data_IF_899984828456
#
_entry.id   IF_899984828456
#
_cell.length_a   1.000
_cell.length_b   1.000
_cell.length_c   1.000
_cell.angle_alpha   90.00
_cell.angle_beta   90.00
_cell.angle_gamma   90.00
#
_symmetry.space_group_name_H-M   'P 1'
#
loop_
_entity.id
_entity.type
_entity.pdbx_description
1 polymer ?
#
# COMPACT_ATOMS: atom_id res chain seq x y z
N UNK A 1 -9.21 2.38 13.15
CA UNK A 1 -7.67 2.99 13.65
C UNK A 1 -6.58 1.97 13.17
N UNK A 2 -5.90 2.25 12.46
CA UNK A 2 -4.63 1.64 12.53
C UNK A 2 -3.55 1.37 13.69
N UNK A 3 -4.26 0.42 14.77
CA UNK A 3 -3.36 0.33 16.09
C UNK A 3 -2.55 -0.47 16.08
N UNK A 4 -0.89 -0.24 16.17
CA UNK A 4 -0.26 -1.48 16.40
C UNK A 4 -0.15 -2.31 17.03
N UNK A 5 -1.11 -1.79 18.51
CA UNK A 5 -0.78 -2.14 19.84
C UNK A 5 -2.00 -3.36 19.76
N UNK A 6 -2.86 -3.22 18.52
CA UNK A 6 -3.95 -4.52 18.51
C UNK A 6 -3.25 -5.81 17.55
N UNK A 7 -1.99 -5.75 17.61
CA UNK A 7 -1.05 -6.76 16.49
C UNK A 7 -1.12 -7.63 17.84
N UNK A 8 -1.39 -9.17 17.17
CA UNK A 8 -0.99 -9.80 17.95
C UNK A 8 0.17 -10.38 18.71
N UNK A 9 0.61 -10.29 19.74
CA UNK A 9 1.51 -10.66 20.32
C UNK A 9 2.71 -11.68 19.75
N UNK A 10 4.26 -11.71 19.66
CA UNK A 10 4.50 -12.75 18.84
C UNK A 10 4.47 -14.24 19.29
N UNK A 11 4.78 -14.07 20.81
CA UNK A 11 4.42 -15.73 21.18
C UNK A 11 3.18 -16.27 20.90
N UNK A 12 2.10 -16.05 20.72
CA UNK A 12 0.56 -15.69 20.46
C UNK A 12 0.99 -16.39 18.82
N UNK A 13 1.44 -15.35 18.24
CA UNK A 13 1.63 -15.90 16.16
C UNK A 13 1.99 -16.97 16.27
N UNK A 14 3.52 -16.94 17.12
CA UNK A 14 4.19 -18.41 16.37
C UNK A 14 3.58 -19.68 17.24
N UNK A 15 2.89 -19.32 17.91
CA UNK A 15 2.42 -20.69 19.10
C UNK A 15 1.42 -21.04 17.96
N UNK A 16 0.48 -20.35 17.57
CA UNK A 16 -0.85 -20.68 16.55
C UNK A 16 -0.58 -21.07 15.46
N UNK A 17 0.42 -20.45 14.45
CA UNK A 17 1.05 -20.16 13.48
C UNK A 17 1.91 -21.72 13.38
N UNK A 18 2.74 -22.26 14.09
CA UNK A 18 3.13 -23.66 14.81
C UNK A 18 1.96 -24.87 14.41
N UNK A 19 0.80 -24.64 15.10
CA UNK A 19 -0.05 -25.34 15.56
C UNK A 19 -0.83 -25.45 14.39
N UNK A 20 -1.02 -24.40 13.62
CA UNK A 20 -1.76 -24.60 12.09
C UNK A 20 -0.99 -25.06 11.09
N UNK A 21 0.53 -25.04 11.24
CA UNK A 21 0.98 -26.20 10.33
C UNK A 21 1.19 -27.21 10.20
N UNK A 22 1.84 -28.05 11.71
CA UNK A 22 1.52 -29.06 12.15
C UNK A 22 0.15 -29.80 11.96
N UNK A 23 -0.86 -29.12 12.03
CA UNK A 23 -2.27 -29.84 11.48
C UNK A 23 -2.83 -29.92 9.64
N UNK A 24 -1.61 -29.26 9.80
CA UNK A 24 -1.75 -29.13 7.81
C UNK A 24 -0.85 -29.81 7.45
N UNK A 25 0.38 -30.08 7.97
CA UNK A 25 1.12 -31.43 7.49
C UNK A 25 0.60 -32.56 7.82
N UNK A 26 0.31 -32.65 8.61
CA UNK A 26 -0.53 -34.37 9.50
C UNK A 26 -1.42 -34.60 8.04
N UNK A 27 -2.24 -33.89 6.79
CA UNK A 27 -3.22 -34.16 5.88
C UNK A 27 -2.44 -34.48 4.91
N UNK A 28 -1.21 -34.28 4.40
CA UNK A 28 0.01 -34.98 3.70
C UNK A 28 -0.03 -34.31 2.53
N UNK A 29 -0.50 -32.93 2.39
CA UNK A 29 -0.52 -31.96 1.35
C UNK A 29 0.56 -31.10 1.39
N UNK A 30 1.28 -30.87 -0.31
CA UNK A 30 1.66 -30.18 -0.26
C UNK A 30 1.38 -28.71 0.21
N UNK A 31 2.05 -28.12 1.61
CA UNK A 31 2.11 -26.74 1.93
C UNK A 31 2.98 -25.75 1.49
N UNK A 32 1.78 -24.41 1.01
CA UNK A 32 2.46 -23.03 0.42
C UNK A 32 2.34 -22.35 1.27
N UNK A 33 3.10 -21.24 1.30
CA UNK A 33 2.75 -20.28 2.44
C UNK A 33 3.11 -18.94 1.88
N UNK A 34 2.30 -17.92 2.57
CA UNK A 34 2.99 -16.21 1.95
C UNK A 34 3.30 -15.97 3.02
N UNK A 35 4.46 -14.87 3.03
CA UNK A 35 4.85 -14.41 3.75
C UNK A 35 3.94 -12.89 3.92
N UNK A 36 3.41 -11.91 5.15
CA UNK A 36 3.05 -10.19 4.90
C UNK A 36 3.50 -9.23 3.96
N UNK A 37 3.00 -8.87 3.30
CA UNK A 37 3.60 -7.54 2.79
C UNK A 37 3.49 -6.35 3.73
N UNK A 38 4.76 -5.56 3.48
CA UNK A 38 4.15 -4.14 4.12
C UNK A 38 2.78 -3.58 3.50
N UNK A 39 2.09 -3.59 4.17
CA UNK A 39 0.79 -2.93 4.65
C UNK A 39 0.27 -1.75 4.21
N UNK A 40 1.31 -0.64 4.50
CA UNK A 40 1.32 0.51 4.29
C UNK A 40 2.04 0.96 2.77
N UNK A 41 2.13 0.02 1.81
CA UNK A 41 1.82 -0.63 0.94
C UNK A 41 0.43 -0.35 -0.33
N UNK A 42 -0.03 -0.72 0.46
CA UNK A 42 -1.51 -0.77 -0.03
C UNK A 42 -2.03 0.24 -0.10
N UNK A 43 -2.76 1.36 -0.98
CA UNK A 43 -3.40 2.69 -1.62
C UNK A 43 -4.32 2.93 -0.38
N UNK A 44 -4.63 2.47 0.33
CA UNK A 44 -5.44 3.02 1.61
C UNK A 44 -4.94 3.84 2.80
N UNK A 45 -3.67 3.50 2.57
CA UNK A 45 -2.68 4.27 3.26
C UNK A 45 -1.94 5.57 2.29
N UNK A 46 -2.50 6.86 2.19
CA UNK A 46 -1.82 7.43 1.41
C UNK A 46 -0.71 8.07 2.15
N UNK A 47 0.64 8.37 1.68
CA UNK A 47 1.70 9.04 1.78
C UNK A 47 1.55 10.62 1.87
N UNK A 48 1.98 10.92 3.48
CA UNK A 48 2.17 12.74 3.00
C UNK A 48 2.65 13.33 2.18
N UNK A 49 4.36 12.81 1.76
CA UNK A 49 4.42 13.12 0.47
C UNK A 49 3.76 13.09 -0.81
N UNK A 50 2.64 11.73 -0.91
CA UNK A 50 2.10 11.91 -2.08
C UNK A 50 0.81 13.04 -1.72
N UNK A 51 0.11 13.01 -0.85
CA UNK A 51 -0.90 14.43 -0.61
C UNK A 51 -0.22 16.10 -0.42
N UNK A 52 1.03 15.90 -0.51
CA UNK A 52 1.78 17.06 -0.59
C UNK A 52 1.54 17.19 -2.50
N UNK A 53 2.29 16.37 -3.44
CA UNK A 53 2.68 16.32 -4.36
C UNK A 53 1.25 16.48 -5.43
N UNK A 54 -0.18 15.80 -4.49
CA UNK A 54 -0.80 15.98 -5.61
C UNK A 54 -1.98 17.39 -5.42
N UNK A 55 -1.75 17.78 -4.29
CA UNK A 55 -1.99 19.35 -4.14
C UNK A 55 -0.85 20.51 -4.57
N UNK A 56 0.34 19.61 -5.00
CA UNK A 56 1.16 20.99 -6.12
C UNK A 56 1.80 21.87 -5.07
N UNK A 57 1.32 21.11 -3.69
CA UNK A 57 2.52 22.23 -2.51
C UNK A 57 3.38 21.30 -1.93
N UNK A 58 4.86 21.92 -1.37
CA UNK A 58 5.46 21.22 -0.42
C UNK A 58 4.76 21.15 0.88
N UNK A 59 5.40 19.58 1.22
CA UNK A 59 4.78 19.09 2.64
C UNK A 59 5.26 19.74 3.60
N UNK A 60 5.95 20.77 3.80
CA UNK A 60 6.68 21.92 4.75
C UNK A 60 5.13 22.96 5.09
N UNK A 61 4.57 23.33 3.88
CA UNK A 61 3.51 23.95 3.81
C UNK A 61 2.34 23.58 3.98
N UNK A 62 1.94 22.95 3.19
CA UNK A 62 0.35 22.27 3.85
C UNK A 62 0.52 20.75 5.28
N UNK A 63 2.02 20.40 5.64
CA UNK A 63 1.96 19.57 7.18
C UNK A 63 1.36 20.36 8.18
N UNK A 64 1.82 21.61 8.61
CA UNK A 64 1.19 22.41 9.33
C UNK A 64 -0.13 22.23 9.61
N UNK A 65 -1.01 22.71 8.59
CA UNK A 65 -2.52 22.89 8.19
C UNK A 65 -3.20 21.95 8.12
N UNK A 66 -2.28 20.80 7.33
CA UNK A 66 -3.39 19.08 7.74
C UNK A 66 -2.42 18.64 8.71
N UNK A 67 -1.83 19.22 10.01
CA UNK A 67 -1.37 18.31 11.01
C UNK A 67 -0.41 17.22 10.55
N UNK A 68 -0.16 16.98 9.23
CA UNK A 68 0.58 15.71 9.44
C UNK A 68 2.43 16.43 8.46
N UNK A 69 3.43 15.13 8.74
CA UNK A 69 4.83 15.36 8.47
C UNK A 69 5.44 14.20 7.53
N UNK A 70 6.63 14.46 7.33
CA UNK A 70 7.04 13.09 7.14
C UNK A 70 7.20 11.55 7.42
N UNK A 71 6.71 10.75 6.46
CA UNK A 71 6.48 9.04 7.15
C UNK A 71 5.04 9.54 7.48
N UNK A 72 4.40 10.32 7.50
CA UNK A 72 2.98 10.16 8.00
C UNK A 72 2.08 9.67 6.86
N UNK A 73 1.07 8.73 7.25
CA UNK A 73 0.37 8.17 6.07
C UNK A 73 -1.54 8.65 6.42
N UNK A 74 -1.72 9.35 5.59
CA UNK A 74 -3.68 9.52 5.73
C UNK A 74 -4.57 8.16 5.21
N UNK A 75 -5.62 8.28 5.69
CA UNK A 75 -6.57 7.25 5.57
C UNK A 75 -7.48 7.58 4.74
N UNK A 76 -8.32 7.13 3.91
CA UNK A 76 -9.09 7.24 2.96
C UNK A 76 -10.17 8.28 3.65
N UNK A 77 -10.88 8.66 4.92
CA UNK A 77 -11.89 9.56 5.00
C UNK A 77 -11.06 11.01 5.17
N UNK A 78 -9.66 10.99 5.59
CA UNK A 78 -8.59 11.72 5.97
C UNK A 78 -8.38 12.79 4.69
N UNK A 79 -7.96 11.88 3.61
CA UNK A 79 -7.82 11.94 2.29
C UNK A 79 -9.13 13.30 1.60
N UNK A 80 -10.43 12.48 1.80
CA UNK A 80 -11.79 13.03 1.38
C UNK A 80 -11.64 14.46 2.01
N UNK A 81 -11.06 14.60 3.11
CA UNK A 81 -11.11 16.32 4.15
C UNK A 81 -9.88 16.96 4.10
N UNK A 82 -8.83 16.76 3.18
CA UNK A 82 -7.92 17.48 2.19
C UNK A 82 -8.36 18.72 1.17
N UNK A 83 -9.16 18.92 0.68
CA UNK A 83 -9.14 19.70 -0.23
C UNK A 83 -9.76 21.01 0.62
N UNK A 84 -11.02 20.27 1.29
CA UNK A 84 -11.84 21.32 2.05
C UNK A 84 -11.61 22.22 3.04
N UNK A 85 -9.97 21.62 3.90
CA UNK A 85 -9.17 22.05 4.47
C UNK A 85 -7.67 22.79 4.24
N UNK A 86 -7.41 22.60 3.11
CA UNK A 86 -6.65 23.55 2.05
C UNK A 86 -7.62 24.66 1.81
N UNK A 87 -8.79 24.66 0.92
CA UNK A 87 -9.61 25.71 0.91
C UNK A 87 -10.22 26.90 2.09
N UNK A 88 -10.08 26.16 3.16
CA UNK A 88 -10.62 26.93 4.38
C UNK A 88 -12.00 26.65 4.72
N UNK A 89 -12.77 25.49 3.56
CA UNK A 89 -14.31 25.40 4.10
C UNK A 89 -14.27 24.19 4.60
N UNK A 90 -13.17 23.13 5.29
CA UNK A 90 -13.15 22.76 6.26
C UNK A 90 -12.12 23.16 7.27
N UNK A 91 -12.34 23.22 8.77
CA UNK A 91 -11.73 23.88 9.84
C UNK A 91 -10.38 22.37 9.89
N UNK A 92 -9.37 22.86 9.82
CA UNK A 92 -8.52 21.58 9.88
C UNK A 92 -8.31 21.48 11.78
N UNK A 93 -6.63 20.69 11.71
CA UNK A 93 -6.23 19.72 11.38
C UNK A 93 -6.98 18.33 11.11
N UNK A 94 -6.70 17.59 10.05
CA UNK A 94 -6.76 16.38 10.22
C UNK A 94 -7.64 15.79 11.06
N UNK A 95 -8.77 14.99 11.53
CA UNK A 95 -8.40 13.87 12.74
C UNK A 95 -7.16 13.20 12.93
N UNK A 96 -7.00 12.88 14.08
CA UNK A 96 -6.04 12.03 14.56
C UNK A 96 -6.31 10.48 14.42
N UNK A 97 -7.36 9.91 14.29
CA UNK A 97 -8.10 9.16 13.00
C UNK A 97 -7.86 8.46 12.53
N UNK A 98 -7.42 9.21 11.64
CA UNK A 98 -7.38 9.41 9.96
C UNK A 98 -6.13 9.76 9.54
N UNK A 99 -4.55 9.62 10.84
CA UNK A 99 -3.43 9.57 10.12
C UNK A 99 -3.00 8.66 11.05
N UNK A 100 -1.93 7.68 10.40
CA UNK A 100 -1.22 6.63 10.83
C UNK A 100 0.37 7.85 10.64
N UNK A 101 0.68 7.65 12.24
CA UNK A 101 1.95 8.49 11.98
C UNK A 101 3.21 7.76 11.89
N UNK A 102 4.61 8.40 11.77
CA UNK A 102 5.50 7.72 11.24
C UNK A 102 6.20 6.95 12.24
N UNK A 103 5.86 6.82 13.77
CA UNK A 103 6.47 5.97 14.51
C UNK A 103 5.62 5.19 14.38
N UNK A 104 4.18 5.03 14.35
CA UNK A 104 3.31 3.98 14.41
C UNK A 104 3.44 3.19 13.22
N UNK A 105 3.88 3.82 11.72
CA UNK A 105 4.61 3.27 10.29
C UNK A 105 5.35 2.60 10.76
N UNK A 106 6.45 2.66 11.37
CA UNK A 106 7.95 1.92 12.00
C UNK A 106 7.58 1.04 12.41
N UNK A 107 6.67 1.24 13.35
CA UNK A 107 6.10 0.20 14.50
C UNK A 107 5.24 -1.46 14.13
N UNK A 108 4.44 -0.87 12.88
CA UNK A 108 3.59 -1.55 12.14
C UNK A 108 4.50 -2.41 11.18
N UNK A 109 5.99 -1.67 10.36
CA UNK A 109 6.73 -3.04 10.12
C UNK A 109 7.57 -3.80 10.75
N UNK A 110 7.94 -3.41 12.18
CA UNK A 110 8.93 -4.07 12.81
C UNK A 110 7.97 -5.27 13.17
N UNK A 111 6.66 -4.98 13.69
CA UNK A 111 5.87 -6.33 13.82
C UNK A 111 6.07 -7.21 12.33
N UNK A 112 5.39 -6.46 11.54
CA UNK A 112 5.35 -7.76 10.26
C UNK A 112 6.68 -7.90 9.89
N UNK A 113 7.85 -7.44 10.01
CA UNK A 113 9.01 -8.10 9.72
C UNK A 113 9.42 -9.07 10.87
N UNK A 114 8.66 -9.24 12.11
CA UNK A 114 9.01 -10.49 12.68
C UNK A 114 8.03 -11.01 13.17
N UNK A 115 6.80 -11.10 12.60
CA UNK A 115 5.92 -11.78 12.25
C UNK A 115 6.21 -12.84 10.88
N UNK A 116 6.95 -12.34 9.64
CA UNK A 116 7.89 -13.03 8.76
C UNK A 116 8.78 -13.84 8.92
N UNK A 117 9.75 -13.33 9.66
CA UNK A 117 10.67 -14.18 10.31
C UNK A 117 10.32 -15.58 10.96
N UNK A 118 9.15 -15.61 11.74
CA UNK A 118 8.69 -16.45 12.27
C UNK A 118 7.53 -17.59 10.99
N UNK A 119 6.93 -17.19 10.70
CA UNK A 119 6.69 -17.65 9.12
C UNK A 119 7.77 -18.30 8.28
N UNK A 120 9.24 -17.34 8.22
CA UNK A 120 9.97 -18.30 7.32
C UNK A 120 10.68 -19.35 8.15
N UNK A 121 10.85 -19.55 9.64
CA UNK A 121 11.67 -20.48 10.40
C UNK A 121 10.30 -21.90 10.01
N UNK A 122 9.13 -21.23 10.37
CA UNK A 122 7.81 -22.99 10.38
C UNK A 122 7.59 -23.03 8.71
N UNK A 123 7.37 -22.10 8.05
CA UNK A 123 7.95 -22.70 6.65
C UNK A 123 8.80 -23.86 6.36
N UNK A 124 10.36 -23.19 7.08
CA UNK A 124 10.98 -24.03 6.50
C UNK A 124 11.09 -25.68 7.64
N UNK A 125 10.53 -25.23 8.68
CA UNK A 125 10.55 -26.72 9.63
C UNK A 125 9.34 -27.44 9.28
N UNK A 126 8.33 -27.21 8.11
CA UNK A 126 7.82 -28.22 8.43
C UNK A 126 7.71 -28.44 6.38
N UNK A 127 8.55 -28.40 6.26
CA UNK A 127 8.75 -28.46 4.47
C UNK A 127 7.79 -27.58 3.63
N UNK A 128 7.54 -26.56 3.70
CA UNK A 128 6.36 -25.50 3.33
C UNK A 128 7.28 -24.84 2.07
N UNK A 129 6.35 -24.78 1.10
CA UNK A 129 6.71 -23.53 -0.37
C UNK A 129 6.83 -22.38 0.55
N UNK A 130 7.77 -21.35 0.69
CA UNK A 130 7.60 -19.82 1.49
C UNK A 130 7.71 -19.16 0.03
N UNK A 131 6.27 -18.29 -0.59
CA UNK A 131 6.13 -17.47 -1.38
C UNK A 131 6.62 -16.10 -0.70
N UNK A 132 7.62 -15.04 -1.57
CA UNK A 132 8.19 -14.13 -0.94
C UNK A 132 6.89 -13.16 -1.31
N UNK A 133 6.14 -12.53 -0.71
CA UNK A 133 4.93 -11.86 -1.35
C UNK A 133 5.42 -10.37 -0.23
N UNK A 134 6.68 -9.69 0.22
CA UNK A 134 6.84 -9.04 1.10
C UNK A 134 7.90 -8.22 -0.03
N UNK A 135 8.38 -8.77 -0.44
CA UNK A 135 9.56 -8.43 -1.89
C UNK A 135 8.71 -8.41 -2.76
N UNK A 136 7.85 -8.74 -3.20
CA UNK A 136 7.08 -8.71 -4.43
C UNK A 136 6.26 -7.35 -4.58
N UNK A 137 5.27 -7.43 -3.02
CA UNK A 137 5.20 -5.88 -2.49
C UNK A 137 5.97 -4.54 -2.91
N UNK A 138 6.86 -4.44 -2.03
CA UNK A 138 7.98 -3.71 -2.69
C UNK A 138 8.82 -3.31 -3.84
N UNK A 139 8.38 -4.44 -4.76
CA UNK A 139 9.43 -4.28 -6.10
C UNK A 139 8.06 -3.26 -6.48
N UNK A 140 7.07 -3.40 -6.03
CA UNK A 140 5.47 -3.14 -7.37
C UNK A 140 5.98 -1.77 -6.65
N UNK A 141 5.58 -0.90 -5.21
CA UNK A 141 6.54 0.04 -4.52
C UNK A 141 7.09 1.20 -5.56
N UNK A 142 7.98 0.00 -5.82
CA UNK A 142 9.48 1.13 -6.43
C UNK A 142 9.42 1.18 -7.95
N UNK A 143 9.06 0.26 -8.67
CA UNK A 143 9.27 0.05 -10.01
C UNK A 143 7.74 0.04 -10.56
N UNK A 144 6.56 -0.22 -10.18
CA UNK A 144 4.94 -0.67 -10.60
C UNK A 144 5.40 -2.43 -11.08
N UNK A 145 4.46 -1.96 -12.15
CA UNK A 145 4.56 -3.25 -13.13
C UNK A 145 3.96 -3.15 -14.74
N UNK A 146 4.54 -3.55 -15.87
CA UNK A 146 4.37 -2.91 -16.95
C UNK A 146 3.00 -3.76 -17.36
N UNK A 147 2.12 -4.16 -17.79
CA UNK A 147 0.92 -4.53 -18.09
C UNK A 147 -0.04 -4.30 -19.43
N UNK A 148 0.26 -4.92 -20.67
CA UNK A 148 -0.83 -4.54 -21.95
C UNK A 148 -0.48 -2.80 -22.01
N UNK A 149 0.78 -2.57 -22.28
CA UNK A 149 1.05 -1.26 -22.47
C UNK A 149 0.85 -0.03 -21.61
N UNK A 150 0.67 -0.66 -20.49
CA UNK A 150 0.10 0.29 -18.96
C UNK A 150 1.57 0.26 -18.01
N UNK A 151 1.55 1.11 -17.43
CA UNK A 151 2.32 1.61 -16.38
C UNK A 151 1.35 1.04 -15.05
N UNK A 152 1.69 -0.03 -14.51
CA UNK A 152 0.87 -0.28 -13.14
C UNK A 152 1.32 0.11 -12.14
N UNK A 153 1.23 0.91 -10.94
CA UNK A 153 1.38 0.79 -9.53
C UNK A 153 0.56 0.75 -8.18
N UNK A 154 1.22 0.54 -7.31
CA UNK A 154 0.73 0.38 -6.18
C UNK A 154 -0.50 1.76 -5.83
N UNK A 155 -0.58 2.80 -6.47
CA UNK A 155 -1.43 4.09 -5.90
C UNK A 155 -3.00 4.15 -6.06
N UNK A 156 -3.44 4.46 -5.58
CA UNK A 156 -4.87 4.25 -5.85
C UNK A 156 -5.17 4.70 -7.18
N UNK A 157 -6.11 4.18 -8.01
CA UNK A 157 -6.34 3.67 -9.22
C UNK A 157 -4.82 3.62 -9.97
N UNK A 158 -4.28 3.10 -9.73
CA UNK A 158 -3.15 2.91 -10.61
C UNK A 158 -2.94 1.64 -11.34
N UNK A 159 -4.31 0.57 -10.99
CA UNK A 159 -4.39 -0.21 -11.70
C UNK A 159 -4.13 -1.76 -10.88
N UNK A 160 -3.60 -1.41 -10.03
CA UNK A 160 -2.82 -3.12 -9.38
C UNK A 160 -3.88 -3.06 -7.92
N UNK A 161 -5.01 -2.42 -7.24
CA UNK A 161 -6.02 -2.44 -6.22
C UNK A 161 -6.47 -1.64 -6.54
N UNK A 162 -7.87 -2.54 -6.02
CA UNK A 162 -9.72 -2.13 -6.48
C UNK A 162 -9.79 -0.36 -5.59
N UNK A 163 -11.06 -0.14 -5.87
CA UNK A 163 -11.38 0.96 -5.18
C UNK A 163 -11.73 1.17 -3.62
N UNK A 164 -11.30 -0.26 -3.02
CA UNK A 164 -11.39 -0.12 -1.49
C UNK A 164 -10.13 0.54 -1.25
N UNK A 165 -8.87 0.40 -2.03
CA UNK A 165 -7.45 0.58 -1.96
C UNK A 165 -6.69 -0.73 -1.02
N UNK A 166 -7.66 -1.42 -0.58
CA UNK A 166 -6.85 -2.77 -0.23
C UNK A 166 -6.86 -4.34 -0.78
N UNK A 167 -7.82 -5.13 -1.44
CA UNK A 167 -7.59 -5.40 -2.52
C UNK A 167 -7.06 -5.43 -3.70
N UNK A 168 -6.34 -6.36 -3.75
CA UNK A 168 -5.95 -6.35 -6.02
C UNK A 168 -7.02 -6.28 -7.00
N UNK A 169 -6.51 -6.23 -7.67
CA UNK A 169 -7.37 -5.79 -9.23
C UNK A 169 -7.51 -7.32 -9.81
N UNK A 170 -7.87 -7.70 -10.89
CA UNK A 170 -7.47 -9.17 -11.57
C UNK A 170 -6.37 -9.02 -12.17
N UNK A 171 -5.97 -7.72 -12.57
CA UNK A 171 -4.38 -7.97 -12.84
C UNK A 171 -3.49 -8.07 -11.36
N UNK A 172 -3.72 -7.37 -10.76
CA UNK A 172 -2.95 -6.86 -9.18
C UNK A 172 -2.53 -8.78 -9.21
N UNK A 173 -4.00 -9.53 -8.89
CA UNK A 173 -4.32 -10.72 -8.80
C UNK A 173 -3.34 -12.19 -9.47
N UNK A 174 -3.19 -11.43 -10.91
CA UNK A 174 -2.62 -12.30 -11.92
C UNK A 174 -1.14 -12.19 -11.45
N UNK A 175 -0.88 -11.11 -10.60
CA UNK A 175 0.90 -10.87 -10.87
C UNK A 175 0.76 -11.66 -9.73
N UNK A 176 0.61 -12.10 -8.55
CA UNK A 176 0.07 -12.75 -7.36
C UNK A 176 0.08 -13.82 -7.51
N UNK A 177 -0.91 -14.58 -8.51
CA UNK A 177 -0.91 -15.95 -8.44
C UNK A 177 0.92 -16.02 -9.57
N UNK A 178 1.35 -15.05 -10.69
CA UNK A 178 2.00 -16.31 -10.91
C UNK A 178 3.13 -15.85 -10.19
N UNK A 179 3.79 -15.11 -8.86
CA UNK A 179 4.40 -15.23 -7.93
C UNK A 179 4.75 -16.57 -7.05
N UNK A 180 3.47 -16.91 -6.94
CA UNK A 180 3.17 -18.30 -6.25
C UNK A 180 3.52 -19.75 -7.05
N UNK A 181 3.15 -19.34 -8.43
CA UNK A 181 2.91 -20.35 -9.72
C UNK A 181 4.65 -20.40 -9.96
N UNK A 182 5.49 -19.27 -10.12
CA UNK A 182 6.59 -19.32 -9.94
C UNK A 182 7.55 -20.19 -8.69
N UNK A 183 7.22 -19.94 -8.05
CA UNK A 183 7.61 -20.10 -6.48
C UNK A 183 7.53 -21.73 -6.65
N UNK A 184 6.37 -22.30 -6.90
CA UNK A 184 5.97 -23.63 -6.85
C UNK A 184 7.07 -24.11 -7.96
N UNK A 185 6.57 -23.73 -9.11
CA UNK A 185 8.10 -24.39 -10.57
C UNK A 185 9.40 -24.69 -10.18
N UNK A 186 9.75 -23.68 -9.38
CA UNK A 186 11.21 -23.83 -8.88
C UNK A 186 11.15 -24.58 -7.88
N UNK A 187 10.53 -24.41 -6.85
CA UNK A 187 10.51 -25.27 -5.77
C UNK A 187 10.52 -26.44 -5.47
N UNK A 188 9.30 -27.36 -6.35
CA UNK A 188 8.68 -28.35 -6.52
C UNK A 188 8.83 -29.24 -7.94
N UNK A 189 9.92 -28.35 -8.91
CA UNK A 189 10.18 -29.11 -10.34
C UNK A 189 8.33 -29.24 -10.88
N UNK A 190 7.46 -28.52 -10.28
CA UNK A 190 6.74 -28.56 -11.34
C UNK A 190 6.27 -27.45 -12.66
N UNK A 191 5.39 -27.24 -13.41
CA UNK A 191 5.31 -27.09 -14.99
C UNK A 191 4.07 -26.49 -14.80
N UNK A 192 3.67 -25.55 -14.22
CA UNK A 192 2.50 -24.85 -13.90
C UNK A 192 2.41 -23.68 -15.03
N UNK A 193 1.96 -23.69 -15.85
CA UNK A 193 1.82 -22.77 -16.81
C UNK A 193 1.47 -21.60 -15.81
N UNK A 194 1.89 -19.89 -16.31
CA UNK A 194 1.81 -18.32 -16.15
C UNK A 194 0.36 -17.93 -16.16
N UNK A 195 0.11 -17.31 -15.61
CA UNK A 195 -1.44 -16.45 -15.87
C UNK A 195 -0.81 -15.53 -17.16
N UNK A 196 -1.11 -15.39 -18.10
CA UNK A 196 -0.98 -13.90 -18.59
C UNK A 196 -1.52 -12.51 -18.36
N UNK A 197 -0.52 -12.03 -17.90
CA UNK A 197 -0.79 -10.91 -17.22
C UNK A 197 -1.39 -9.86 -18.47
N UNK A 198 -1.34 -9.70 -19.06
CA UNK A 198 -1.57 -8.52 -20.56
C UNK A 198 -2.85 -9.16 -20.74
N UNK A 199 -3.32 -10.57 -20.99
CA UNK A 199 -4.84 -10.40 -21.47
C UNK A 199 -5.37 -10.26 -20.04
N UNK A 200 -5.60 -10.42 -18.84
CA UNK A 200 -6.06 -10.21 -18.11
C UNK A 200 -5.89 -8.70 -17.77
N UNK A 201 -4.95 -7.97 -18.23
CA UNK A 201 -5.26 -6.46 -17.62
C UNK A 201 -6.21 -5.81 -18.68
N UNK A 202 -6.07 -6.48 -20.41
CA UNK A 202 -6.90 -6.04 -21.27
C UNK A 202 -8.34 -6.28 -20.71
N UNK A 203 -9.08 -6.66 -19.89
CA UNK A 203 -10.23 -6.68 -19.34
C UNK A 203 -10.59 -6.28 -18.02
N UNK A 204 -9.60 -5.53 -17.76
CA UNK A 204 -9.55 -5.45 -16.46
C UNK A 204 -10.02 -3.63 -16.38
N UNK A 205 -11.66 -3.29 -15.76
CA UNK A 205 -12.46 -2.66 -16.04
C UNK A 205 -11.56 -0.60 -15.24
N UNK A 206 -10.45 -1.08 -14.06
CA UNK A 206 -9.55 -0.81 -13.50
C UNK A 206 -8.56 -0.46 -13.98
N UNK A 207 -7.70 -0.65 -15.17
CA UNK A 207 -6.40 -0.55 -15.54
C UNK A 207 -6.65 0.69 -16.46
N UNK A 208 -8.11 1.63 -16.79
CA UNK A 208 -8.57 2.34 -17.33
C UNK A 208 -8.73 3.46 -16.62
N UNK A 209 -8.70 3.36 -15.69
CA UNK A 209 -9.14 4.23 -14.60
C UNK A 209 -7.85 5.73 -14.12
N UNK A 210 -6.85 5.09 -14.28
CA UNK A 210 -5.98 5.97 -14.17
C UNK A 210 -5.95 7.55 -15.20
N UNK A 211 -6.37 7.00 -16.33
CA UNK A 211 -6.74 8.48 -17.13
C UNK A 211 -8.12 9.52 -16.55
N UNK A 212 -9.16 8.81 -16.32
CA UNK A 212 -9.94 9.35 -15.21
C UNK A 212 -9.13 9.94 -14.32
N UNK A 213 -8.11 8.98 -13.70
CA UNK A 213 -7.63 10.43 -12.52
C UNK A 213 -7.07 11.48 -12.60
N UNK A 214 -6.17 11.28 -13.94
CA UNK A 214 -5.71 12.80 -13.99
C UNK A 214 -6.39 13.95 -14.39
N UNK A 215 -7.38 13.55 -15.01
CA UNK A 215 -8.75 14.85 -15.02
C UNK A 215 -9.70 15.37 -14.17
N UNK A 216 -9.72 14.18 -12.65
CA UNK A 216 -10.22 14.78 -11.79
C UNK A 216 -9.58 15.45 -10.72
N UNK A 217 -8.09 14.90 -10.49
CA UNK A 217 -7.63 15.93 -9.21
C UNK A 217 -7.18 17.29 -9.94
N UNK A 218 -6.61 17.98 -11.51
CA UNK A 218 -6.48 18.73 -11.65
C UNK A 218 -7.68 19.49 -11.53
N UNK A 219 -9.24 19.12 -11.07
CA UNK A 219 -10.24 20.04 -10.98
C UNK A 219 -10.12 20.56 -9.48
N UNK A 220 -9.48 20.02 -8.55
CA UNK A 220 -9.95 20.36 -7.01
C UNK A 220 -8.92 21.18 -6.66
N UNK A 221 -7.75 21.97 -7.04
CA UNK A 221 -7.37 22.95 -6.31
C UNK A 221 -7.19 23.92 -7.28
N UNK A 222 -7.99 24.66 -7.35
CA UNK A 222 -8.08 26.11 -8.41
C UNK A 222 -7.06 26.78 -8.77
N UNK A 223 -6.49 27.24 -9.56
CA UNK A 223 -4.98 27.60 -10.10
C UNK A 223 -5.25 29.11 -8.77
N UNK A 224 -5.86 29.52 -8.53
CA UNK A 224 -6.45 30.63 -7.66
C UNK A 224 -5.78 30.55 -5.93
N UNK A 225 -6.02 29.20 -5.68
CA UNK A 225 -6.35 28.32 -4.38
C UNK A 225 -4.57 28.24 -4.42
N UNK A 226 -3.81 27.69 -5.14
CA UNK A 226 -2.52 27.68 -5.47
C UNK A 226 -1.43 29.11 -5.51
N UNK A 227 -2.12 30.01 -6.39
CA UNK A 227 -1.16 31.27 -6.24
C UNK A 227 -1.82 31.74 -4.36
N UNK A 228 -3.04 31.65 -4.06
CA UNK A 228 -2.87 32.42 -2.74
C UNK A 228 -2.05 31.82 -1.87
N UNK A 229 -2.03 30.39 -1.65
CA UNK A 229 -1.13 29.85 -0.59
C UNK A 229 0.57 29.85 -0.70
N UNK A 230 0.83 30.38 -2.45
CA UNK A 230 1.85 30.77 -3.41
C UNK A 230 2.18 32.16 -2.52
N UNK A 231 1.56 33.35 -2.61
CA UNK A 231 1.38 34.17 -2.22
C UNK A 231 1.80 34.79 -0.72
N UNK A 232 1.15 33.67 0.38
CA UNK A 232 1.48 33.38 1.49
C UNK A 232 2.77 33.23 1.90
N UNK A 233 3.14 31.88 0.79
CA UNK A 233 4.92 31.57 1.44
C UNK A 233 5.84 32.85 1.08
N UNK A 234 5.39 33.69 -0.12
CA UNK A 234 6.77 34.66 -0.12
C UNK A 234 6.19 35.76 0.88
N UNK A 235 5.58 36.24 1.44
CA UNK A 235 5.30 37.21 2.89
C UNK A 235 5.64 36.63 3.85
N UNK A 236 5.92 35.08 4.10
CA UNK A 236 6.55 34.93 5.24
C UNK A 236 8.43 34.59 5.33
N UNK A 237 8.87 34.49 4.21
CA UNK A 237 9.91 34.86 3.46
C UNK A 237 10.46 36.34 3.65
N UNK A 238 10.03 37.23 3.47
CA UNK A 238 10.62 38.37 4.02
C UNK A 238 10.51 38.97 4.72
N UNK A 239 10.28 39.12 5.78
CA UNK A 239 10.35 39.09 7.69
C UNK A 239 11.34 38.21 8.51
N UNK A 240 12.19 37.97 7.83
CA UNK A 240 13.85 37.57 8.78
C UNK A 240 15.32 38.03 7.96
#
# INVERSE_FOLDING_TARGET
MADPSAATPLGSFASNYNKLLNELSATGATLVVANIPDVTVIPYFTPASTIAQEAGLPLFVIGPILGIGPGDYVLPDGVALVPGILTGSIKGPLPSSDVLRAPQVLETRAIIDAYNFIIAIEAFGHGAVLVDIHTLTDQIRSQGIEANGHHLTNAFLGGLFSLDGVHPTNTGYAVIANKFITTLNQTRGTSIPLVNVNEVASTDPLIFAEAARAVSLSKHVSPATAAALRALLLHTSSQK
#
